data_IF_462003854719
#
_entry.id   IF_462003854719
#
_cell.length_a   1.000
_cell.length_b   1.000
_cell.length_c   1.000
_cell.angle_alpha   90.00
_cell.angle_beta   90.00
_cell.angle_gamma   90.00
#
_symmetry.space_group_name_H-M   'P 1'
#
loop_
_entity.id
_entity.type
_entity.pdbx_description
1 polymer ?
#
# COMPACT_ATOMS: atom_id res chain seq x y z
N UNK A 1 11.97 -25.67 -7.61
CA UNK A 1 10.79 -25.82 -7.64
C UNK A 1 10.40 -24.40 -6.94
N UNK A 2 9.69 -23.66 -8.22
CA UNK A 2 8.92 -22.44 -7.64
C UNK A 2 7.68 -22.64 -7.17
N UNK A 3 6.66 -23.28 -5.99
CA UNK A 3 5.26 -23.93 -5.57
C UNK A 3 4.50 -22.80 -6.46
N UNK A 4 3.23 -23.03 -6.32
CA UNK A 4 2.00 -22.22 -6.59
C UNK A 4 1.61 -21.43 -5.55
N UNK A 5 2.34 -21.01 -4.83
CA UNK A 5 2.05 -20.12 -3.62
C UNK A 5 2.54 -18.52 -3.71
N UNK A 6 1.75 -17.84 -3.48
CA UNK A 6 2.10 -16.60 -3.45
C UNK A 6 3.08 -15.96 -2.13
N UNK A 7 4.28 -15.31 -3.20
CA UNK A 7 6.04 -15.13 -2.43
C UNK A 7 5.61 -13.93 -2.15
N UNK A 8 4.40 -13.07 -2.38
CA UNK A 8 4.21 -11.59 -1.81
C UNK A 8 4.72 -11.23 -0.15
N UNK A 9 5.38 -10.04 -0.09
CA UNK A 9 5.95 -9.59 1.29
C UNK A 9 5.76 -8.57 1.53
N UNK A 10 4.93 -8.00 2.49
CA UNK A 10 5.01 -7.02 3.61
C UNK A 10 5.51 -7.12 4.32
N UNK A 11 6.61 -5.77 4.58
CA UNK A 11 7.23 -4.85 5.51
C UNK A 11 6.82 -4.14 6.39
N UNK A 12 6.37 -3.64 7.85
CA UNK A 12 5.94 -2.97 8.38
C UNK A 12 6.83 -1.71 8.27
N UNK A 13 6.54 -0.14 7.46
CA UNK A 13 7.46 0.60 7.85
C UNK A 13 7.36 2.14 8.72
N UNK A 14 6.04 2.00 9.18
CA UNK A 14 5.57 2.90 10.04
C UNK A 14 4.11 2.58 10.67
N UNK A 15 3.77 3.10 11.38
CA UNK A 15 2.17 2.90 11.71
C UNK A 15 1.72 4.44 12.49
N UNK A 16 1.97 5.34 12.10
CA UNK A 16 1.59 6.62 12.43
C UNK A 16 1.88 7.78 11.48
N UNK A 17 1.47 7.36 9.72
CA UNK A 17 1.81 8.18 8.65
C UNK A 17 0.57 9.02 8.76
N UNK A 18 0.52 10.10 8.12
CA UNK A 18 -0.67 10.86 7.56
C UNK A 18 -0.80 11.00 6.40
N UNK A 19 -1.55 10.46 5.76
CA UNK A 19 -1.68 10.78 3.84
C UNK A 19 -2.68 11.91 3.71
N UNK A 20 -2.96 12.57 2.34
CA UNK A 20 -3.74 13.17 1.76
C UNK A 20 -4.25 12.69 0.84
N UNK A 21 -5.23 12.35 0.62
CA UNK A 21 -6.11 11.73 -0.88
C UNK A 21 -7.17 12.76 -1.16
N UNK A 22 -7.63 12.49 -2.54
CA UNK A 22 -8.93 12.93 -2.41
C UNK A 22 -10.11 13.09 -2.07
N UNK A 23 -10.32 11.88 -1.30
CA UNK A 23 -11.59 11.46 -0.19
C UNK A 23 -11.70 12.43 0.75
N UNK A 24 -10.05 12.13 1.42
CA UNK A 24 -9.81 13.17 2.84
C UNK A 24 -8.48 12.87 3.82
N UNK A 25 -8.11 13.54 4.41
CA UNK A 25 -6.94 13.20 5.18
C UNK A 25 -7.64 12.40 6.56
N UNK A 26 -6.19 10.98 6.03
CA UNK A 26 -5.99 10.10 6.97
C UNK A 26 -4.45 10.36 8.14
N UNK A 27 -4.49 10.11 9.09
CA UNK A 27 -3.82 9.81 10.32
C UNK A 27 -3.73 8.70 11.39
N UNK A 28 -2.10 8.20 11.99
CA UNK A 28 -2.39 6.97 12.47
C UNK A 28 -2.16 5.89 11.27
N UNK A 29 -1.48 5.88 10.04
CA UNK A 29 -1.88 4.90 9.28
C UNK A 29 -0.72 3.81 8.70
N UNK A 30 -1.35 2.78 8.79
CA UNK A 30 0.07 2.13 8.56
C UNK A 30 1.04 2.19 7.35
N UNK A 31 2.04 1.68 7.09
CA UNK A 31 2.63 1.72 5.94
C UNK A 31 3.51 0.66 5.82
N UNK A 32 3.19 0.20 4.78
CA UNK A 32 3.87 -1.13 4.55
C UNK A 32 4.84 -0.57 3.37
N UNK A 33 6.25 -1.40 3.18
CA UNK A 33 7.05 -1.78 1.84
C UNK A 33 6.34 -2.82 1.67
N UNK A 34 6.19 -3.37 0.33
CA UNK A 34 5.56 -4.63 -0.67
C UNK A 34 6.46 -4.74 -1.38
N UNK A 35 7.48 -6.15 -1.60
CA UNK A 35 8.14 -6.72 -2.87
C UNK A 35 7.85 -8.14 -3.23
N UNK A 36 7.64 -8.54 -4.17
CA UNK A 36 7.67 -9.77 -5.08
C UNK A 36 9.10 -10.44 -5.13
N UNK A 37 9.13 -11.52 -4.82
CA UNK A 37 10.51 -12.17 -4.84
C UNK A 37 10.30 -12.77 -6.76
N UNK A 38 9.37 -13.04 -7.21
CA UNK A 38 8.93 -13.08 -8.47
C UNK A 38 8.82 -12.16 -9.74
N UNK A 39 9.01 -10.75 -8.97
CA UNK A 39 9.06 -9.30 -9.93
C UNK A 39 10.29 -8.58 -8.72
N UNK A 40 11.35 -8.75 -8.29
CA UNK A 40 12.41 -8.12 -7.55
C UNK A 40 12.63 -6.62 -7.64
N UNK A 41 12.62 -6.59 -8.92
CA UNK A 41 12.64 -4.57 -9.26
C UNK A 41 11.36 -3.83 -8.66
N UNK A 42 9.95 -4.80 -8.93
CA UNK A 42 9.20 -3.98 -7.76
C UNK A 42 9.16 -3.91 -6.91
N UNK A 43 9.16 -2.36 -6.02
CA UNK A 43 9.06 -2.45 -4.79
C UNK A 43 8.04 -1.30 -4.26
N UNK A 44 6.74 -1.72 -3.60
CA UNK A 44 5.08 -0.79 -3.54
C UNK A 44 5.51 0.03 -2.04
N UNK A 45 5.26 1.27 -1.76
CA UNK A 45 4.64 1.62 -0.63
C UNK A 45 2.99 1.50 -0.60
N UNK A 46 2.32 0.93 0.42
CA UNK A 46 1.11 1.06 0.54
C UNK A 46 0.63 1.51 2.09
N UNK A 47 -0.34 1.98 2.24
CA UNK A 47 -1.02 2.95 3.49
C UNK A 47 -2.92 2.42 4.14
N UNK A 48 -3.03 2.32 4.91
CA UNK A 48 -3.74 1.60 5.51
C UNK A 48 -4.46 2.22 6.62
N UNK A 49 -5.58 3.05 6.42
CA UNK A 49 -6.06 3.81 7.29
C UNK A 49 -6.87 2.80 8.36
N UNK A 50 -7.11 3.34 9.37
CA UNK A 50 -8.07 2.10 10.57
C UNK A 50 -9.61 2.67 10.16
N UNK A 51 -10.28 1.74 10.03
CA UNK A 51 -11.59 1.38 9.89
C UNK A 51 -11.98 1.45 8.38
N UNK A 52 -10.96 1.56 7.92
CA UNK A 52 -10.89 1.70 6.18
C UNK A 52 -10.12 0.91 5.44
N UNK A 53 -9.33 0.41 5.68
CA UNK A 53 -8.27 -0.73 4.79
C UNK A 53 -6.79 0.38 4.06
N UNK A 54 -6.75 -0.09 2.53
CA UNK A 54 -6.13 0.47 1.78
C UNK A 54 -6.59 1.69 1.82
N UNK A 55 -6.05 3.25 1.97
CA UNK A 55 -5.88 4.25 1.34
C UNK A 55 -5.21 4.99 0.31
N UNK A 56 -3.98 3.93 -0.20
CA UNK A 56 -2.59 4.41 -1.06
C UNK A 56 -1.86 3.72 -1.56
N UNK A 57 -1.27 3.68 -2.65
CA UNK A 57 -0.43 2.84 -2.90
C UNK A 57 -0.04 3.62 -4.05
N UNK A 58 1.71 3.60 -3.72
CA UNK A 58 2.65 3.82 -4.36
C UNK A 58 3.63 3.31 -5.17
N UNK A 59 4.15 2.93 -6.29
CA UNK A 59 5.09 2.21 -6.75
C UNK A 59 6.34 3.11 -6.30
N UNK A 60 7.40 2.74 -5.75
CA UNK A 60 8.81 3.10 -5.08
C UNK A 60 9.64 3.09 -6.26
N UNK A 61 9.75 2.17 -6.94
CA UNK A 61 11.04 0.97 -7.64
C UNK A 61 10.28 0.19 -8.24
N UNK A 62 10.10 0.34 -10.11
CA UNK A 62 9.56 -0.22 -10.73
C UNK A 62 8.58 0.48 -12.04
N UNK A 63 7.98 1.57 -11.59
CA UNK A 63 7.54 2.78 -12.40
C UNK A 63 6.85 4.01 -11.67
N UNK A 64 5.75 4.98 -12.00
CA UNK A 64 5.13 5.72 -11.30
C UNK A 64 3.66 6.03 -11.63
N UNK A 65 3.07 4.84 -10.69
CA UNK A 65 2.09 4.29 -11.12
C UNK A 65 1.22 4.72 -9.48
N UNK A 66 0.62 5.32 -9.26
CA UNK A 66 -0.26 5.61 -8.00
C UNK A 66 -1.24 5.39 -7.89
N UNK A 67 -2.19 4.58 -6.77
CA UNK A 67 -3.54 4.77 -6.21
C UNK A 67 -3.74 5.35 -5.30
N UNK A 68 -4.94 5.68 -5.45
CA UNK A 68 -5.27 6.83 -3.92
C UNK A 68 -6.79 6.51 -3.86
N UNK A 69 -7.67 6.00 -2.86
CA UNK A 69 -9.03 6.57 -2.21
C UNK A 69 -9.44 7.88 -2.75
N UNK A 70 -10.09 7.68 -3.52
CA UNK A 70 -10.85 9.02 -4.01
C UNK A 70 -12.27 9.31 -3.48
N UNK A 71 -13.24 8.26 -3.41
CA UNK A 71 -14.23 8.19 -2.61
C UNK A 71 -14.53 7.09 -1.93
N UNK A 72 -15.23 6.84 -0.51
CA UNK A 72 -15.89 5.43 0.20
C UNK A 72 -17.41 5.62 0.33
N UNK A 73 -18.20 4.63 -0.15
CA UNK A 73 -19.44 4.83 0.44
C UNK A 73 -19.80 3.59 1.18
N UNK A 74 -20.49 3.95 2.09
CA UNK A 74 -21.30 2.51 3.17
C UNK A 74 -22.74 2.36 2.78
N UNK A 75 -23.11 1.43 3.20
CA UNK A 75 -24.47 0.87 3.01
C UNK A 75 -25.17 1.90 3.52
#
# INVERSE_FOLDING_TARGET
MAGDEAEDLGQILSLDETIVTPFGTFTQCLKTLDTDALEPGLEEHKWYAPGVGAVAEREFKGGEDELVLVELTTP
#
